data_IF_688711012344
#
_entry.id   IF_688711012344
#
_cell.length_a   1.000
_cell.length_b   1.000
_cell.length_c   1.000
_cell.angle_alpha   90.00
_cell.angle_beta   90.00
_cell.angle_gamma   90.00
#
_symmetry.space_group_name_H-M   'P 1'
#
loop_
_entity.id
_entity.type
_entity.pdbx_description
1 polymer ?
#
# COMPACT_ATOMS: atom_id res chain seq x y z
N UNK A 1 27.69 -45.53 6.93
CA UNK A 1 27.54 -46.43 8.12
C UNK A 1 27.93 -44.86 9.24
N UNK A 2 27.26 -44.47 9.17
CA UNK A 2 27.56 -43.78 10.48
C UNK A 2 27.57 -44.35 11.83
N UNK A 3 28.21 -43.81 12.99
CA UNK A 3 28.56 -44.70 13.94
C UNK A 3 27.51 -44.40 15.46
N UNK A 4 26.73 -45.24 15.42
CA UNK A 4 25.40 -44.73 16.63
C UNK A 4 25.85 -44.07 17.44
N UNK A 5 27.11 -43.44 18.19
CA UNK A 5 26.91 -42.51 18.96
C UNK A 5 26.98 -41.69 18.44
N UNK A 6 27.26 -40.94 17.37
CA UNK A 6 26.68 -39.92 16.55
C UNK A 6 25.60 -39.04 16.75
N UNK A 7 24.47 -40.10 16.33
CA UNK A 7 22.79 -40.01 16.03
C UNK A 7 22.30 -39.40 17.63
N UNK A 8 23.14 -40.44 18.56
CA UNK A 8 22.78 -39.63 19.81
C UNK A 8 23.07 -38.96 20.33
N UNK A 9 24.55 -38.15 20.48
CA UNK A 9 24.91 -37.10 20.47
C UNK A 9 24.32 -36.01 19.82
N UNK A 10 23.51 -36.15 18.57
CA UNK A 10 22.80 -35.09 17.70
C UNK A 10 21.58 -34.67 18.38
N UNK A 11 20.82 -36.26 19.08
CA UNK A 11 19.71 -35.48 19.30
C UNK A 11 19.50 -35.22 20.79
N UNK A 12 20.56 -35.34 21.39
CA UNK A 12 20.92 -34.92 23.18
C UNK A 12 21.08 -33.44 22.49
N UNK A 13 22.01 -32.64 21.08
CA UNK A 13 22.21 -31.33 21.32
C UNK A 13 20.74 -30.98 20.78
N UNK A 14 20.16 -31.22 19.94
CA UNK A 14 18.44 -30.60 19.60
C UNK A 14 17.66 -30.30 21.04
N UNK A 15 17.84 -31.54 21.89
CA UNK A 15 16.53 -31.40 22.59
C UNK A 15 17.14 -30.29 23.53
N UNK A 16 18.19 -30.28 24.40
CA UNK A 16 19.30 -29.32 24.75
C UNK A 16 18.82 -28.05 24.07
N UNK A 17 18.90 -27.71 22.42
CA UNK A 17 18.56 -26.79 22.18
C UNK A 17 17.28 -26.17 22.34
N UNK A 18 16.12 -26.85 22.12
CA UNK A 18 15.00 -26.70 21.77
C UNK A 18 14.41 -26.51 23.59
N UNK A 19 15.07 -26.68 24.41
CA UNK A 19 14.84 -26.78 25.94
C UNK A 19 15.49 -25.06 26.19
N UNK A 20 16.47 -24.52 25.67
CA UNK A 20 16.94 -23.43 25.52
C UNK A 20 16.00 -22.29 25.18
N UNK A 21 15.54 -22.59 23.69
CA UNK A 21 14.47 -22.14 23.03
C UNK A 21 13.10 -21.65 23.93
N UNK A 22 13.28 -22.82 24.57
CA UNK A 22 11.90 -22.92 25.17
C UNK A 22 11.86 -21.57 26.36
N UNK A 23 13.05 -21.99 26.74
CA UNK A 23 13.10 -20.87 28.22
C UNK A 23 13.09 -19.35 27.56
N UNK A 24 13.32 -18.86 26.50
CA UNK A 24 12.82 -18.02 25.97
C UNK A 24 11.29 -17.22 25.67
N UNK A 25 10.65 -18.33 25.69
CA UNK A 25 8.98 -17.95 25.55
C UNK A 25 8.70 -17.68 26.71
N UNK A 26 9.73 -18.02 28.30
CA UNK A 26 9.06 -17.87 29.10
C UNK A 26 9.45 -16.24 29.83
N UNK A 27 10.59 -16.08 29.37
CA UNK A 27 11.15 -14.54 29.46
C UNK A 27 10.57 -13.25 29.19
N UNK A 28 11.17 -11.96 29.32
CA UNK A 28 10.65 -11.16 28.47
C UNK A 28 11.74 -11.20 27.16
N UNK A 29 12.00 -12.19 26.46
CA UNK A 29 12.94 -12.04 25.45
C UNK A 29 12.74 -11.69 24.07
N UNK A 30 13.43 -10.82 23.54
CA UNK A 30 13.08 -10.89 21.99
C UNK A 30 13.57 -11.63 20.87
N UNK A 31 12.73 -11.28 19.78
CA UNK A 31 13.18 -12.19 18.45
C UNK A 31 14.71 -12.50 17.83
N UNK A 32 15.23 -11.70 18.09
CA UNK A 32 17.12 -11.22 18.10
C UNK A 32 17.82 -12.66 18.93
N UNK A 33 16.93 -12.40 20.50
CA UNK A 33 17.71 -13.98 21.00
C UNK A 33 17.46 -15.43 20.95
N UNK A 34 16.03 -14.83 20.09
CA UNK A 34 15.94 -16.53 19.63
C UNK A 34 16.80 -16.60 18.37
N UNK A 35 16.97 -16.06 17.22
CA UNK A 35 17.84 -15.98 16.30
C UNK A 35 19.24 -16.19 16.67
N UNK A 36 19.82 -15.46 17.75
CA UNK A 36 21.17 -15.56 18.05
C UNK A 36 21.12 -16.80 18.67
N UNK A 37 20.34 -17.63 19.23
CA UNK A 37 20.62 -19.01 20.18
C UNK A 37 20.93 -20.26 18.98
N UNK A 38 19.92 -20.31 17.77
CA UNK A 38 19.57 -20.88 16.58
C UNK A 38 20.88 -20.48 16.38
N UNK A 39 21.24 -19.33 15.83
CA UNK A 39 22.42 -19.33 15.03
C UNK A 39 23.65 -19.86 15.56
N UNK A 40 23.89 -19.90 16.95
CA UNK A 40 25.20 -20.41 17.29
C UNK A 40 25.34 -21.77 17.55
N UNK A 41 24.36 -22.04 18.12
CA UNK A 41 23.71 -23.09 19.19
C UNK A 41 23.83 -24.46 17.41
N UNK A 42 23.22 -24.00 16.55
CA UNK A 42 23.09 -25.06 15.47
C UNK A 42 24.22 -24.79 14.37
N UNK A 43 24.92 -23.45 14.23
CA UNK A 43 26.11 -23.04 13.25
C UNK A 43 25.15 -22.50 12.21
N UNK A 44 23.98 -22.44 12.29
CA UNK A 44 23.53 -22.08 11.36
C UNK A 44 23.08 -20.27 10.88
N UNK A 45 23.31 -19.52 9.91
CA UNK A 45 22.77 -18.12 9.51
C UNK A 45 21.48 -18.09 9.67
N UNK A 46 20.61 -17.23 10.27
CA UNK A 46 19.63 -17.34 10.88
C UNK A 46 18.56 -15.81 10.97
N UNK A 47 17.53 -15.84 9.94
CA UNK A 47 16.52 -14.58 10.00
C UNK A 47 15.01 -14.48 10.47
N UNK A 48 14.31 -13.51 11.57
CA UNK A 48 13.05 -13.75 11.02
C UNK A 48 12.87 -12.49 9.66
N UNK A 49 11.78 -12.63 9.39
CA UNK A 49 11.37 -11.74 8.09
C UNK A 49 9.87 -12.04 7.84
N UNK A 50 9.54 -11.00 8.08
CA UNK A 50 7.90 -10.42 7.79
C UNK A 50 7.42 -11.08 6.71
N UNK A 51 5.86 -11.03 6.36
CA UNK A 51 5.01 -11.22 5.20
C UNK A 51 5.97 -10.26 3.49
N UNK A 52 6.52 -9.28 3.83
CA UNK A 52 7.08 -8.02 3.13
C UNK A 52 8.64 -8.47 2.75
N UNK A 53 9.34 -9.90 3.46
CA UNK A 53 10.64 -10.33 3.32
C UNK A 53 11.08 -9.35 4.22
N UNK A 54 10.71 -8.34 5.16
CA UNK A 54 11.52 -7.30 5.82
C UNK A 54 12.32 -8.00 7.01
N UNK A 55 13.26 -8.07 7.21
CA UNK A 55 14.07 -8.52 8.25
C UNK A 55 13.19 -8.12 9.60
N UNK A 56 12.37 -8.75 10.67
CA UNK A 56 12.10 -8.19 11.90
C UNK A 56 13.43 -8.85 13.24
N UNK A 57 13.99 -9.95 13.06
CA UNK A 57 15.33 -10.00 13.87
C UNK A 57 16.08 -10.54 12.20
N UNK A 58 17.65 -10.28 13.09
CA UNK A 58 18.95 -11.23 12.29
C UNK A 58 20.30 -11.40 12.54
N UNK A 59 20.74 -12.59 12.49
CA UNK A 59 22.32 -12.63 13.11
C UNK A 59 23.84 -12.53 12.48
N UNK A 60 23.87 -11.35 13.18
CA UNK A 60 25.45 -11.01 12.25
C UNK A 60 26.19 -11.09 12.79
N UNK A 61 26.61 -12.68 13.25
CA UNK A 61 28.33 -13.21 13.73
C UNK A 61 29.25 -12.87 12.30
N UNK A 62 30.54 -12.41 13.19
CA UNK A 62 31.93 -12.10 12.22
C UNK A 62 32.07 -13.89 11.17
N UNK A 63 31.47 -14.74 12.47
CA UNK A 63 32.09 -16.12 11.54
C UNK A 63 31.67 -16.50 9.97
N UNK A 64 30.50 -15.91 10.14
CA UNK A 64 28.97 -16.29 9.24
C UNK A 64 28.85 -15.67 7.62
N UNK A 65 30.22 -14.84 7.29
CA UNK A 65 30.19 -13.63 6.60
C UNK A 65 29.92 -14.61 4.97
N UNK A 66 30.19 -15.42 4.73
CA UNK A 66 29.71 -16.49 3.72
C UNK A 66 28.69 -17.14 4.09
N UNK A 67 27.69 -17.34 4.86
CA UNK A 67 26.41 -17.73 4.59
C UNK A 67 25.32 -16.82 4.89
N UNK A 68 25.86 -15.58 5.47
CA UNK A 68 25.40 -14.11 5.18
C UNK A 68 25.40 -14.03 3.80
N UNK A 69 25.69 -13.96 2.92
CA UNK A 69 26.54 -13.42 1.53
C UNK A 69 25.90 -14.42 0.79
N UNK A 70 25.66 -15.34 1.17
CA UNK A 70 24.85 -16.89 -0.04
C UNK A 70 23.28 -16.64 0.74
N UNK A 71 22.84 -16.12 1.94
CA UNK A 71 21.76 -16.47 2.34
C UNK A 71 21.04 -14.84 1.83
N UNK A 72 21.45 -13.56 1.61
CA UNK A 72 21.26 -12.94 1.11
C UNK A 72 21.48 -12.56 -0.64
N UNK A 73 22.46 -12.99 -1.60
CA UNK A 73 22.00 -13.69 -2.88
C UNK A 73 20.85 -14.20 -2.87
N UNK A 74 20.47 -15.53 -2.14
CA UNK A 74 19.05 -16.12 -2.53
C UNK A 74 17.87 -15.00 -2.45
N UNK A 75 18.12 -14.47 -1.21
CA UNK A 75 17.04 -13.39 -1.70
C UNK A 75 16.92 -12.19 -2.24
N UNK A 76 18.06 -11.90 -3.03
CA UNK A 76 18.35 -10.99 -3.32
C UNK A 76 17.87 -11.31 -5.21
N UNK A 77 18.66 -12.39 -5.53
CA UNK A 77 18.76 -12.76 -6.85
C UNK A 77 18.11 -13.40 -7.93
N UNK A 78 16.77 -13.96 -6.91
CA UNK A 78 15.66 -14.77 -7.51
C UNK A 78 14.35 -14.93 -6.27
N UNK A 79 13.78 -13.53 -6.25
CA UNK A 79 12.73 -13.21 -5.80
C UNK A 79 11.63 -14.22 -5.47
N UNK A 80 11.25 -14.51 -7.23
CA UNK A 80 10.40 -15.47 -7.16
C UNK A 80 10.45 -16.87 -6.56
N UNK A 81 11.11 -17.72 -6.65
CA UNK A 81 11.49 -18.99 -5.61
C UNK A 81 11.46 -18.99 -4.78
N UNK A 82 12.32 -17.89 -3.80
CA UNK A 82 11.90 -17.65 -2.25
C UNK A 82 10.45 -17.42 -1.77
N UNK A 83 9.87 -16.50 -2.52
CA UNK A 83 8.13 -16.23 -2.54
C UNK A 83 7.42 -17.43 -2.83
N UNK A 84 7.96 -18.58 -3.70
CA UNK A 84 7.25 -20.12 -3.90
C UNK A 84 7.49 -20.69 -2.70
N UNK A 85 8.87 -20.95 -2.07
CA UNK A 85 9.53 -21.44 -0.88
C UNK A 85 8.29 -21.15 0.07
N UNK A 86 8.24 -20.06 0.56
CA UNK A 86 7.27 -19.29 2.04
C UNK A 86 5.88 -19.60 1.68
N UNK A 87 5.31 -19.70 0.28
CA UNK A 87 3.79 -19.69 -0.33
C UNK A 87 4.10 -21.26 0.12
N UNK A 88 4.92 -22.35 -0.36
CA UNK A 88 4.54 -23.46 -0.10
C UNK A 88 4.48 -23.74 2.01
N UNK A 89 5.43 -23.47 2.35
CA UNK A 89 5.84 -22.82 3.70
C UNK A 89 4.21 -22.31 4.38
N UNK A 90 3.57 -21.57 4.31
CA UNK A 90 2.67 -21.04 4.72
C UNK A 90 1.79 -22.01 4.13
N UNK A 91 1.36 -22.55 3.07
CA UNK A 91 0.11 -23.54 2.60
C UNK A 91 0.10 -24.96 3.61
N UNK A 92 1.40 -25.44 3.58
CA UNK A 92 1.77 -26.50 4.38
C UNK A 92 1.48 -26.21 5.75
N UNK A 93 1.80 -25.06 6.42
CA UNK A 93 1.91 -24.74 7.80
C UNK A 93 2.82 -25.79 8.32
N UNK A 94 4.46 -25.80 8.06
CA UNK A 94 5.65 -26.54 8.24
C UNK A 94 6.38 -26.02 7.75
N UNK A 95 7.73 -26.40 8.63
CA UNK A 95 8.86 -25.79 8.07
C UNK A 95 9.28 -26.74 6.69
N UNK A 96 9.92 -26.03 5.40
CA UNK A 96 9.95 -26.79 4.30
C UNK A 96 11.28 -26.12 3.65
N UNK A 97 12.29 -27.54 3.35
CA UNK A 97 13.83 -26.96 3.34
C UNK A 97 13.97 -26.91 1.56
N UNK A 98 15.39 -26.27 1.46
CA UNK A 98 15.36 -26.08 0.19
C UNK A 98 16.90 -26.67 -0.29
N UNK A 99 17.43 -27.81 -0.82
CA UNK A 99 18.90 -28.20 -0.98
C UNK A 99 19.42 -26.99 -1.65
N UNK A 100 20.88 -27.01 -1.57
CA UNK A 100 21.41 -26.10 -2.07
C UNK A 100 21.15 -26.22 -3.53
N UNK A 101 21.08 -24.77 -3.60
CA UNK A 101 20.88 -24.43 -5.38
C UNK A 101 22.06 -23.51 -6.04
N UNK A 102 22.16 -23.43 -7.29
CA UNK A 102 22.93 -23.12 -8.17
C UNK A 102 24.45 -22.97 -7.81
N UNK A 103 25.09 -22.13 -7.71
CA UNK A 103 26.81 -21.51 -7.23
C UNK A 103 26.50 -21.43 -6.14
N UNK A 104 25.44 -21.33 -5.11
CA UNK A 104 24.75 -21.34 -3.94
C UNK A 104 25.67 -22.57 -3.28
N UNK A 105 26.45 -22.61 -2.33
CA UNK A 105 26.62 -23.75 -1.76
C UNK A 105 25.71 -24.15 -0.08
N UNK A 106 24.45 -23.31 -0.10
CA UNK A 106 24.04 -22.73 1.01
C UNK A 106 22.40 -23.64 0.91
N UNK A 107 22.18 -25.01 1.79
CA UNK A 107 20.75 -24.80 1.91
C UNK A 107 20.04 -24.11 3.14
N UNK A 108 18.63 -24.24 2.57
CA UNK A 108 17.80 -22.57 3.34
C UNK A 108 16.47 -23.82 3.51
N UNK A 109 16.34 -23.37 5.29
CA UNK A 109 14.77 -23.96 5.52
C UNK A 109 13.96 -22.90 5.95
N UNK A 110 12.74 -23.15 5.42
CA UNK A 110 11.90 -21.77 6.63
C UNK A 110 10.74 -22.62 6.79
N UNK A 111 10.37 -21.69 8.02
CA UNK A 111 9.38 -22.67 9.06
C UNK A 111 8.57 -21.17 9.10
N UNK A 112 6.75 -21.34 9.04
CA UNK A 112 6.01 -20.45 9.04
C UNK A 112 5.76 -19.94 10.41
N UNK A 113 5.75 -18.51 10.72
CA UNK A 113 5.53 -18.05 11.98
C UNK A 113 4.24 -18.25 12.46
N UNK A 114 3.47 -19.19 12.99
CA UNK A 114 1.71 -19.15 13.43
C UNK A 114 1.79 -18.38 14.32
N UNK A 115 0.91 -17.83 14.43
CA UNK A 115 0.02 -16.85 15.36
C UNK A 115 -1.23 -17.17 15.94
N UNK A 116 -1.79 -18.04 16.04
CA UNK A 116 -3.41 -18.68 15.92
C UNK A 116 -3.68 -19.74 14.66
N UNK A 117 -4.31 -19.07 13.58
CA UNK A 117 -4.26 -19.54 12.27
C UNK A 117 -3.77 -18.69 11.04
N UNK A 118 -3.04 -17.89 11.68
CA UNK A 118 -2.39 -16.81 10.51
C UNK A 118 -1.02 -17.33 10.56
N UNK A 119 -0.06 -16.90 9.94
CA UNK A 119 1.63 -17.08 9.44
C UNK A 119 1.93 -15.53 9.59
N UNK A 120 2.33 -14.84 10.20
CA UNK A 120 2.32 -13.56 10.27
C UNK A 120 4.44 -13.27 9.76
N UNK A 121 4.98 -14.26 10.17
CA UNK A 121 6.14 -13.95 10.15
C UNK A 121 6.79 -15.49 9.65
N UNK A 122 8.26 -15.39 8.82
CA UNK A 122 8.88 -16.57 8.32
C UNK A 122 10.02 -16.71 9.11
N UNK A 123 10.65 -17.81 10.12
CA UNK A 123 12.24 -18.02 10.18
C UNK A 123 12.85 -18.65 8.94
N UNK A 124 13.53 -18.11 8.74
CA UNK A 124 14.77 -18.64 7.72
C UNK A 124 16.42 -19.28 8.31
N UNK A 125 16.58 -20.03 8.50
CA UNK A 125 17.72 -20.41 8.42
C UNK A 125 18.83 -21.21 7.28
N UNK A 126 19.88 -20.83 7.22
CA UNK A 126 20.73 -21.04 5.84
C UNK A 126 22.01 -21.83 6.60
N UNK A 127 22.40 -22.83 5.74
CA UNK A 127 23.78 -23.77 6.70
C UNK A 127 24.34 -24.10 5.16
N UNK A 128 25.44 -24.21 5.11
CA UNK A 128 26.67 -25.11 3.98
C UNK A 128 26.10 -26.22 3.79
N UNK A 129 26.17 -26.53 2.26
CA UNK A 129 25.35 -27.77 2.09
C UNK A 129 26.40 -28.79 2.23
N UNK A 130 26.25 -29.81 2.57
CA UNK A 130 27.74 -30.79 2.83
C UNK A 130 27.43 -31.69 3.47
N UNK A 131 25.99 -31.88 4.35
CA UNK A 131 25.56 -33.18 5.12
C UNK A 131 24.21 -33.11 5.55
N UNK A 132 23.40 -34.03 4.52
CA UNK A 132 22.19 -34.72 4.71
C UNK A 132 21.67 -34.92 5.71
N UNK A 133 23.05 -35.49 6.77
CA UNK A 133 22.72 -36.36 7.60
C UNK A 133 22.28 -35.46 9.01
N UNK A 134 22.50 -34.09 8.49
CA UNK A 134 21.70 -33.45 10.04
C UNK A 134 20.41 -32.37 9.37
N UNK A 135 20.03 -32.66 8.15
CA UNK A 135 18.76 -32.43 7.30
C UNK A 135 17.59 -32.35 8.80
N UNK A 136 17.10 -33.27 8.83
CA UNK A 136 15.70 -33.55 9.70
C UNK A 136 16.00 -32.35 11.20
N UNK A 137 17.35 -32.70 11.94
CA UNK A 137 17.38 -31.90 12.83
C UNK A 137 17.39 -30.02 12.69
N UNK A 138 17.69 -29.94 11.43
CA UNK A 138 18.12 -28.54 11.19
C UNK A 138 16.14 -28.11 10.96
N UNK A 139 15.81 -29.07 9.89
CA UNK A 139 14.02 -28.74 9.69
C UNK A 139 13.33 -28.45 11.55
N UNK A 140 13.49 -29.46 12.13
CA UNK A 140 13.27 -29.47 13.43
C UNK A 140 13.50 -28.20 14.28
N UNK A 141 14.77 -27.74 14.66
CA UNK A 141 15.04 -26.73 15.42
C UNK A 141 14.22 -25.71 14.49
N UNK A 142 14.34 -25.35 13.51
CA UNK A 142 14.08 -24.09 12.97
C UNK A 142 12.32 -24.21 12.94
N UNK A 143 11.48 -25.09 12.91
CA UNK A 143 10.21 -25.18 13.55
C UNK A 143 9.63 -25.22 14.75
N UNK A 144 10.54 -25.12 15.83
CA UNK A 144 10.25 -25.00 17.23
C UNK A 144 11.11 -23.96 17.62
N UNK A 145 12.19 -23.33 16.73
CA UNK A 145 12.52 -22.11 17.00
C UNK A 145 11.39 -20.69 16.45
N UNK A 146 10.58 -21.37 14.75
CA UNK A 146 9.52 -20.65 14.97
C UNK A 146 8.41 -20.82 15.90
N UNK A 147 7.87 -21.99 16.38
CA UNK A 147 6.77 -21.88 17.28
C UNK A 147 7.30 -20.90 18.49
N UNK A 148 8.51 -20.72 19.11
CA UNK A 148 8.64 -19.75 20.25
C UNK A 148 8.89 -18.54 19.76
N UNK A 149 9.01 -18.23 18.45
CA UNK A 149 8.92 -16.69 17.56
C UNK A 149 7.43 -16.12 17.41
N UNK A 150 6.89 -17.20 17.26
CA UNK A 150 4.87 -17.46 17.36
C UNK A 150 4.49 -16.75 19.10
N UNK A 151 5.19 -16.98 19.64
CA UNK A 151 4.76 -16.99 21.17
C UNK A 151 5.23 -15.99 21.68
N UNK A 152 6.64 -15.53 21.48
CA UNK A 152 6.86 -14.22 21.46
C UNK A 152 6.33 -12.91 20.60
N UNK A 153 5.96 -13.20 19.38
CA UNK A 153 5.47 -12.09 18.60
C UNK A 153 3.83 -12.21 18.77
N UNK A 154 3.05 -13.60 19.74
CA UNK A 154 1.37 -13.40 20.27
C UNK A 154 1.65 -12.40 21.17
N UNK A 155 2.52 -12.47 21.84
CA UNK A 155 2.24 -11.01 23.09
C UNK A 155 2.72 -10.01 22.56
N UNK A 156 3.81 -9.53 21.78
CA UNK A 156 3.44 -8.14 21.21
C UNK A 156 3.09 -7.85 20.16
N UNK A 157 2.08 -9.08 19.16
CA UNK A 157 0.77 -8.56 18.26
C UNK A 157 -0.40 -8.41 19.11
N UNK A 158 -0.62 -9.15 20.74
CA UNK A 158 -1.61 -8.59 21.45
C UNK A 158 -1.83 -7.19 22.01
N UNK A 159 -0.90 -6.73 22.28
CA UNK A 159 -0.52 -5.27 22.29
C UNK A 159 -0.27 -4.44 21.11
N UNK A 160 0.17 -4.73 20.15
CA UNK A 160 0.10 -4.18 18.95
C UNK A 160 -1.18 -3.59 18.46
N UNK A 161 -2.45 -5.21 18.06
CA UNK A 161 -3.43 -5.18 17.95
C UNK A 161 -4.54 -4.36 19.01
N UNK A 162 -4.15 -4.27 19.87
CA UNK A 162 -4.70 -3.63 21.25
C UNK A 162 -4.68 -2.45 20.83
N UNK A 163 -3.31 -1.74 20.43
CA UNK A 163 -3.25 -0.34 20.64
C UNK A 163 -3.65 0.19 19.30
N UNK A 164 -3.55 -0.84 18.45
CA UNK A 164 -4.21 -0.53 16.96
C UNK A 164 -5.58 0.06 17.10
N UNK A 165 -6.21 -1.04 17.91
CA UNK A 165 -7.89 -1.24 18.14
C UNK A 165 -8.19 0.55 18.91
N UNK A 166 -7.70 1.11 19.89
CA UNK A 166 -7.31 1.71 20.88
C UNK A 166 -7.17 2.71 20.26
N UNK A 167 -6.60 3.18 19.10
CA UNK A 167 -6.30 4.17 18.36
C UNK A 167 -7.38 4.36 17.04
N UNK A 168 -7.80 3.00 16.78
CA UNK A 168 -9.09 2.97 15.86
C UNK A 168 -10.67 3.73 16.47
N UNK A 169 -10.46 3.20 17.51
CA UNK A 169 -11.85 4.01 18.59
C UNK A 169 -11.74 5.22 18.92
N UNK A 170 -10.01 5.92 19.43
CA UNK A 170 -9.91 7.29 19.75
C UNK A 170 -10.84 7.75 18.19
N UNK A 171 -9.85 7.57 16.74
CA UNK A 171 -10.50 8.37 15.69
C UNK A 171 -11.48 8.38 15.58
N UNK A 172 -12.45 6.94 15.26
CA UNK A 172 -13.58 6.94 15.37
C UNK A 172 -14.83 8.26 16.14
N UNK A 173 -14.21 7.75 17.72
CA UNK A 173 -14.69 8.64 18.58
C UNK A 173 -14.88 10.62 17.97
N UNK A 174 -13.72 10.72 17.33
CA UNK A 174 -13.70 11.99 16.67
C UNK A 174 -14.22 12.38 15.77
N UNK A 175 -14.47 11.29 14.79
CA UNK A 175 -14.95 11.96 13.53
C UNK A 175 -16.05 11.00 13.06
N UNK A 176 -16.85 10.49 14.04
CA UNK A 176 -18.24 10.05 13.65
C UNK A 176 -19.40 10.83 14.82
N UNK A 177 -18.72 10.99 16.16
CA UNK A 177 -19.53 11.40 16.99
C UNK A 177 -19.50 13.55 16.33
N UNK A 178 -20.81 13.90 16.74
CA UNK A 178 -21.03 15.05 16.54
C UNK A 178 -21.37 15.94 17.05
N UNK A 179 -21.55 15.75 18.45
CA UNK A 179 -22.02 16.99 19.45
C UNK A 179 -20.78 16.57 20.36
N UNK A 180 -19.84 16.96 20.66
CA UNK A 180 -18.84 16.66 21.53
C UNK A 180 -18.59 18.02 22.17
N UNK A 181 -17.88 18.03 23.34
CA UNK A 181 -17.26 19.56 23.46
C UNK A 181 -15.88 19.41 23.34
N UNK A 182 -15.44 20.89 22.48
CA UNK A 182 -13.57 20.91 21.99
C UNK A 182 -13.09 20.55 23.01
N UNK A 183 -13.08 20.48 24.38
CA UNK A 183 -11.98 19.69 25.57
C UNK A 183 -11.64 18.37 25.25
N UNK A 184 -12.89 17.67 25.18
CA UNK A 184 -13.49 16.27 24.70
C UNK A 184 -12.77 16.18 23.29
N UNK A 185 -12.52 16.70 22.85
CA UNK A 185 -12.20 16.39 21.24
C UNK A 185 -10.39 16.46 21.26
N UNK A 186 -10.18 17.87 21.90
CA UNK A 186 -8.43 17.78 21.83
C UNK A 186 -7.85 16.75 23.19
N UNK A 187 -8.44 16.14 24.14
CA UNK A 187 -8.33 14.95 24.45
C UNK A 187 -8.17 14.33 23.78
N UNK A 188 -8.90 14.07 23.23
CA UNK A 188 -8.97 12.54 22.30
C UNK A 188 -7.41 12.28 21.12
N UNK A 189 -7.45 13.52 21.19
CA UNK A 189 -6.38 14.07 19.94
C UNK A 189 -5.05 13.80 20.45
N UNK A 190 -5.09 14.28 21.63
CA UNK A 190 -3.85 14.14 22.44
C UNK A 190 -3.35 12.97 22.57
N UNK A 191 -4.36 12.09 22.92
CA UNK A 191 -4.15 10.39 23.08
C UNK A 191 -4.08 9.88 21.95
N UNK A 192 -3.96 10.51 20.47
CA UNK A 192 -3.45 10.11 19.34
C UNK A 192 -2.03 10.53 19.26
N UNK A 193 -1.35 11.30 19.96
CA UNK A 193 -0.06 12.56 19.89
C UNK A 193 -0.34 13.44 18.95
N UNK A 194 -1.70 14.13 18.90
CA UNK A 194 -2.00 15.12 17.50
C UNK A 194 -2.33 16.55 18.26
N UNK A 195 -1.34 17.24 18.27
CA UNK A 195 -1.17 18.82 19.03
C UNK A 195 -2.27 19.44 18.60
N UNK A 196 -2.69 19.92 19.97
CA UNK A 196 -4.74 20.78 19.56
C UNK A 196 -4.73 21.82 18.49
N UNK A 197 -3.26 22.81 18.27
CA UNK A 197 -2.98 23.50 17.69
C UNK A 197 -2.64 23.08 16.18
N UNK A 198 -2.08 22.10 15.84
CA UNK A 198 -1.30 21.20 14.55
C UNK A 198 -1.82 21.36 13.34
N UNK A 199 -1.07 21.85 12.82
CA UNK A 199 -1.64 22.26 11.18
C UNK A 199 -1.53 20.77 10.69
N UNK A 200 -2.31 19.85 9.68
CA UNK A 200 -2.63 18.74 9.20
C UNK A 200 -3.44 18.52 8.18
N UNK A 201 -2.61 17.39 7.27
CA UNK A 201 -3.35 16.76 6.03
C UNK A 201 -4.32 15.53 6.58
N UNK A 202 -5.36 15.21 5.67
CA UNK A 202 -6.07 13.74 6.10
C UNK A 202 -5.19 13.37 4.43
N UNK A 203 -4.92 11.73 4.65
CA UNK A 203 -5.21 11.11 3.65
C UNK A 203 -5.52 9.37 3.76
N UNK A 204 -6.58 9.34 3.17
CA UNK A 204 -7.69 8.17 3.17
C UNK A 204 -7.45 7.08 2.32
N UNK A 205 -6.68 5.74 2.46
CA UNK A 205 -6.19 5.44 0.97
C UNK A 205 -7.72 3.91 1.48
N UNK A 206 -8.45 3.67 0.42
CA UNK A 206 -9.66 2.64 0.52
C UNK A 206 -9.50 2.07 0.03
N UNK A 207 -9.80 0.45 -0.05
CA UNK A 207 -8.91 -0.54 -0.40
C UNK A 207 -10.51 -1.55 -0.59
N UNK A 208 -10.36 -2.51 -1.73
CA UNK A 208 -11.37 -3.30 -2.35
C UNK A 208 -10.85 -4.45 -1.60
N UNK A 209 -10.89 -4.71 -0.02
CA UNK A 209 -10.93 -5.90 0.49
C UNK A 209 -10.09 -7.25 0.41
N UNK A 210 -8.81 -6.86 0.79
CA UNK A 210 -7.83 -8.49 0.91
C UNK A 210 -7.53 -7.56 2.26
N UNK A 211 -7.51 -8.92 3.07
CA UNK A 211 -7.33 -9.20 4.55
C UNK A 211 -5.75 -8.30 4.54
N UNK A 212 -4.69 -8.28 3.80
CA UNK A 212 -3.26 -8.64 3.69
C UNK A 212 -2.65 -6.94 3.35
N UNK A 213 -3.65 -6.24 2.55
CA UNK A 213 -3.31 -4.75 2.28
C UNK A 213 -3.43 -4.03 3.00
N UNK A 214 -4.13 -3.48 3.83
CA UNK A 214 -4.84 -2.30 4.91
C UNK A 214 -3.20 -2.31 5.52
N UNK A 215 -2.86 -3.65 6.36
CA UNK A 215 -1.84 -3.50 6.89
C UNK A 215 -0.32 -2.84 6.35
N UNK A 216 -0.33 -3.61 4.74
CA UNK A 216 0.69 -3.08 4.47
C UNK A 216 1.10 -1.34 3.89
N UNK A 217 -0.38 -1.11 3.45
CA UNK A 217 -0.10 0.37 3.71
C UNK A 217 -0.47 1.46 4.76
N UNK A 218 -0.77 0.91 5.60
CA UNK A 218 -0.30 1.36 7.10
C UNK A 218 1.23 1.29 7.41
N UNK A 219 1.72 0.12 7.29
CA UNK A 219 3.07 -0.24 7.24
C UNK A 219 3.97 1.43 6.29
N UNK A 220 3.35 1.20 5.01
CA UNK A 220 4.00 2.36 4.33
C UNK A 220 4.04 3.65 5.11
N UNK A 221 2.69 4.00 5.14
CA UNK A 221 2.53 5.47 5.83
C UNK A 221 3.21 5.47 7.33
N UNK A 222 3.51 4.20 7.89
CA UNK A 222 4.02 4.34 9.61
C UNK A 222 5.39 4.51 8.97
N UNK A 223 6.21 4.10 8.11
CA UNK A 223 7.82 3.84 7.67
C UNK A 223 7.84 5.29 6.92
N UNK A 224 7.28 5.92 6.48
CA UNK A 224 7.77 7.02 5.22
C UNK A 224 6.83 8.10 5.88
N UNK A 225 6.48 8.29 6.95
CA UNK A 225 5.77 9.56 7.95
C UNK A 225 5.84 8.90 9.34
N UNK A 226 6.85 9.44 9.98
CA UNK A 226 6.87 8.79 11.55
C UNK A 226 6.26 9.97 12.17
N UNK A 227 5.80 10.88 11.92
CA UNK A 227 4.97 12.06 12.59
C UNK A 227 3.69 11.93 12.35
N UNK A 228 3.22 10.88 11.25
CA UNK A 228 1.70 11.43 11.21
C UNK A 228 1.06 10.13 12.16
N UNK A 229 0.00 10.31 12.75
CA UNK A 229 -1.21 9.34 12.93
C UNK A 229 -1.73 8.53 11.60
N UNK A 230 -1.79 7.09 12.23
CA UNK A 230 -1.84 6.72 11.22
C UNK A 230 -2.50 5.47 11.84
N UNK A 231 -4.34 5.39 10.97
CA UNK A 231 -5.39 4.27 11.30
C UNK A 231 -5.69 3.27 10.92
N UNK A 232 -5.44 2.22 11.11
CA UNK A 232 -5.95 0.99 10.12
C UNK A 232 -7.78 0.46 10.79
N UNK A 233 -8.86 1.15 9.76
CA UNK A 233 -9.84 0.58 9.57
C UNK A 233 -10.56 -0.27 9.13
N UNK A 234 -9.70 -1.08 8.50
CA UNK A 234 -9.30 -2.76 7.86
C UNK A 234 -10.37 -2.43 6.28
N UNK A 235 -11.55 -1.68 6.09
CA UNK A 235 -11.65 -1.14 4.72
C UNK A 235 -10.64 0.18 3.80
N UNK A 236 -10.51 0.97 5.02
CA UNK A 236 -9.64 1.98 4.65
C UNK A 236 -7.92 2.06 5.66
N UNK A 237 -7.44 3.41 5.57
CA UNK A 237 -6.12 3.51 6.33
C UNK A 237 -6.33 5.17 6.17
N UNK A 238 -6.27 5.48 7.33
CA UNK A 238 -6.49 6.86 7.39
C UNK A 238 -5.12 7.30 7.97
N UNK A 239 -4.27 8.11 7.49
CA UNK A 239 -3.53 9.35 8.19
C UNK A 239 -2.99 10.45 8.05
N UNK A 240 -3.17 10.56 9.72
CA UNK A 240 -3.24 12.42 9.49
C UNK A 240 -1.81 12.66 9.75
N UNK A 241 -1.26 13.69 8.58
CA UNK A 241 0.10 13.59 8.54
C UNK A 241 0.27 15.78 8.69
N UNK A 242 0.86 15.74 9.97
CA UNK A 242 0.97 17.22 10.23
C UNK A 242 2.39 17.87 9.62
N UNK A 243 2.08 19.04 9.71
CA UNK A 243 2.82 19.84 8.70
C UNK A 243 2.99 21.66 8.41
N UNK A 244 3.58 22.14 8.54
CA UNK A 244 3.14 24.00 8.85
C UNK A 244 3.62 24.41 6.75
N UNK A 245 4.54 24.14 6.13
CA UNK A 245 4.14 24.36 5.01
C UNK A 245 3.09 23.34 4.45
N UNK A 246 2.18 23.84 4.09
CA UNK A 246 0.62 23.30 3.25
C UNK A 246 1.89 23.06 2.06
N UNK A 247 2.53 23.71 0.94
CA UNK A 247 2.69 23.21 -0.33
C UNK A 247 3.33 22.57 -0.61
N UNK A 248 4.36 21.95 0.28
CA UNK A 248 5.20 21.13 0.88
C UNK A 248 5.04 19.95 1.29
N UNK A 249 3.52 20.07 2.19
CA UNK A 249 2.97 18.86 2.43
C UNK A 249 2.22 18.43 1.67
N UNK A 250 1.43 19.03 0.98
CA UNK A 250 0.32 18.31 -0.13
C UNK A 250 1.03 17.32 -1.40
N UNK A 251 1.71 18.19 -1.93
CA UNK A 251 3.29 17.90 -2.80
C UNK A 251 3.86 16.45 -2.23
N UNK A 252 4.45 16.44 -1.52
CA UNK A 252 4.80 14.99 -0.70
C UNK A 252 4.17 13.79 -0.14
N UNK A 253 2.50 14.18 0.10
CA UNK A 253 1.24 13.52 0.00
C UNK A 253 1.04 12.72 -0.97
N UNK A 254 0.89 13.81 -1.98
CA UNK A 254 0.21 13.07 -3.66
C UNK A 254 1.59 12.15 -4.17
N UNK A 255 2.72 12.60 -3.82
CA UNK A 255 3.73 11.23 -4.61
C UNK A 255 4.03 10.19 -2.87
N UNK A 256 3.96 10.77 -2.02
CA UNK A 256 4.09 8.87 -0.84
C UNK A 256 2.52 8.37 -1.29
N UNK A 257 1.11 8.78 -1.48
CA UNK A 257 0.11 7.95 -2.22
C UNK A 257 -0.01 7.48 -3.57
N UNK A 258 0.69 8.10 -4.69
CA UNK A 258 1.49 7.41 -5.38
C UNK A 258 2.26 6.34 -5.75
N UNK A 259 2.85 6.67 -4.72
CA UNK A 259 4.05 5.40 -4.27
C UNK A 259 3.51 4.17 -3.44
N UNK A 260 2.45 4.47 -2.52
CA UNK A 260 1.88 3.79 -2.26
C UNK A 260 1.21 2.57 -2.70
N UNK A 261 0.13 3.37 -3.62
CA UNK A 261 -0.95 2.91 -5.05
C UNK A 261 0.49 1.67 -5.74
N UNK A 262 1.04 2.48 -6.54
CA UNK A 262 2.44 1.40 -7.27
C UNK A 262 2.79 0.50 -6.23
N UNK A 263 3.08 0.32 -5.28
CA UNK A 263 3.35 -0.93 -4.10
C UNK A 263 2.45 -1.36 -4.41
N UNK A 264 1.29 -1.15 -4.18
CA UNK A 264 0.00 -2.16 -4.30
C UNK A 264 -0.31 -3.05 -5.07
N UNK A 265 -0.10 -2.25 -6.52
CA UNK A 265 -0.72 -2.55 -7.47
C UNK A 265 0.33 -3.32 -8.15
N UNK A 266 1.83 -3.03 -7.95
CA UNK A 266 2.49 -4.38 -7.89
C UNK A 266 2.58 -5.21 -7.58
N UNK A 267 1.95 -5.95 -6.46
CA UNK A 267 1.61 -7.16 -6.25
C UNK A 267 0.51 -7.51 -5.54
N UNK A 268 -0.45 -6.86 -6.33
CA UNK A 268 -1.74 -7.01 -6.25
C UNK A 268 -2.64 -6.53 -7.49
N UNK A 269 -2.40 -7.01 -8.48
CA UNK A 269 -2.58 -6.58 -9.71
C UNK A 269 -4.23 -5.79 -9.71
N UNK A 270 -5.13 -6.99 -9.16
CA UNK A 270 -6.42 -7.17 -9.53
C UNK A 270 -6.98 -5.77 -8.81
N UNK A 271 -6.33 -5.37 -7.71
CA UNK A 271 -7.23 -4.89 -6.73
C UNK A 271 -7.33 -3.44 -6.85
N UNK A 272 -8.51 -2.58 -6.40
CA UNK A 272 -8.64 -0.92 -6.70
C UNK A 272 -7.85 -0.30 -5.12
N UNK A 273 -7.19 0.30 -5.94
CA UNK A 273 -6.71 1.33 -4.29
C UNK A 273 -7.06 2.68 -4.97
N UNK A 274 -8.04 3.51 -4.19
CA UNK A 274 -8.16 4.68 -4.41
C UNK A 274 -7.97 5.44 -3.21
N UNK A 275 -6.62 6.93 -3.19
CA UNK A 275 -6.58 7.59 -2.47
C UNK A 275 -7.02 9.33 -2.27
N UNK A 276 -7.51 9.66 -1.56
CA UNK A 276 -7.90 10.75 -1.43
C UNK A 276 -7.02 11.70 -0.56
N UNK A 277 -7.11 12.96 -0.68
CA UNK A 277 -6.10 13.98 0.31
C UNK A 277 -6.78 15.22 0.63
N UNK A 278 -7.08 15.59 2.01
CA UNK A 278 -7.82 16.51 2.32
C UNK A 278 -7.01 17.77 1.93
N UNK A 279 -7.78 19.30 2.33
CA UNK A 279 -7.01 20.55 2.77
C UNK A 279 -6.25 20.59 3.35
N UNK A 280 -5.86 21.65 4.19
CA UNK A 280 -5.07 21.60 5.21
C UNK A 280 -5.78 21.92 5.63
N UNK A 281 -5.69 21.70 7.32
CA UNK A 281 -6.32 21.82 8.66
C UNK A 281 -5.59 22.38 9.82
N UNK A 282 -6.22 23.41 10.63
CA UNK A 282 -5.56 23.57 11.83
C UNK A 282 -6.36 23.17 13.08
N UNK A 283 -5.36 22.38 13.95
CA UNK A 283 -6.13 21.81 15.24
C UNK A 283 -7.02 20.90 15.43
N UNK A 284 -7.14 20.35 16.41
CA UNK A 284 -8.30 19.16 16.98
C UNK A 284 -9.41 19.04 16.26
N UNK A 285 -10.30 20.08 16.55
CA UNK A 285 -11.22 19.99 15.98
C UNK A 285 -11.74 19.88 14.38
N UNK A 286 -10.86 20.28 13.72
CA UNK A 286 -10.60 19.95 12.39
C UNK A 286 -10.49 19.04 11.77
N UNK A 287 -10.60 17.21 12.37
CA UNK A 287 -10.09 16.40 12.17
C UNK A 287 -11.25 15.83 11.06
N UNK A 288 -12.63 16.11 11.82
CA UNK A 288 -13.55 15.40 11.24
C UNK A 288 -13.75 15.84 10.25
N UNK A 289 -13.69 17.17 9.35
CA UNK A 289 -13.40 17.75 8.37
C UNK A 289 -12.41 17.66 7.71
N UNK A 290 -11.04 17.21 8.00
CA UNK A 290 -10.07 16.92 7.34
C UNK A 290 -10.03 15.66 6.32
N UNK A 291 -10.72 14.77 7.52
CA UNK A 291 -11.35 13.05 7.18
C UNK A 291 -12.20 13.15 5.96
N UNK A 292 -13.34 14.40 6.40
CA UNK A 292 -14.32 13.98 5.73
C UNK A 292 -14.49 14.45 3.90
N UNK A 293 -13.09 15.39 4.10
CA UNK A 293 -12.70 16.36 2.77
C UNK A 293 -12.01 14.84 1.88
N UNK A 294 -10.61 14.24 3.11
CA UNK A 294 -10.20 13.13 1.94
C UNK A 294 -11.19 11.96 1.76
N UNK A 295 -12.19 11.56 2.78
CA UNK A 295 -13.11 10.89 2.51
C UNK A 295 -13.68 10.66 1.15
N UNK A 296 -14.56 12.27 0.71
CA UNK A 296 -14.86 12.53 -0.11
C UNK A 296 -14.26 12.34 -1.63
N UNK A 297 -13.24 12.78 -1.36
CA UNK A 297 -12.00 12.94 -2.46
C UNK A 297 -11.90 11.26 -2.79
N UNK A 298 -12.10 10.27 -1.83
CA UNK A 298 -12.24 8.75 -2.29
C UNK A 298 -13.37 8.22 -2.89
N UNK A 299 -14.95 8.80 -2.60
CA UNK A 299 -15.64 8.74 -3.16
C UNK A 299 -15.79 9.13 -4.93
N UNK A 300 -15.44 10.26 -5.01
CA UNK A 300 -15.33 10.70 -6.08
C UNK A 300 -14.49 9.74 -7.38
N UNK A 301 -13.09 9.47 -6.79
CA UNK A 301 -12.21 9.00 -7.15
C UNK A 301 -12.47 7.12 -7.67
N UNK A 302 -13.80 7.14 -6.86
CA UNK A 302 -14.37 5.82 -6.76
C UNK A 302 -15.34 5.80 -8.14
N UNK A 303 -15.93 6.80 -8.29
CA UNK A 303 -17.53 7.22 -9.16
C UNK A 303 -16.75 7.44 -10.29
N UNK A 304 -15.60 8.17 -10.66
CA UNK A 304 -15.06 8.66 -11.67
C UNK A 304 -13.39 8.09 -11.51
N UNK A 305 -13.51 6.70 -12.45
CA UNK A 305 -11.78 6.17 -12.13
C UNK A 305 -11.07 6.57 -13.28
N UNK A 306 -11.19 7.37 -14.64
CA UNK A 306 -10.50 8.84 -14.93
C UNK A 306 -10.18 9.46 -14.42
N UNK A 307 -10.48 10.09 -13.30
CA UNK A 307 -9.21 10.65 -12.15
C UNK A 307 -8.80 9.79 -11.59
N UNK A 308 -6.86 10.31 -11.52
CA UNK A 308 -6.17 9.59 -11.07
C UNK A 308 -6.37 8.48 -9.90
N UNK A 309 -5.84 7.12 -9.18
CA UNK A 309 -6.17 6.95 -8.47
C UNK A 309 -5.55 7.54 -7.24
N UNK A 310 -4.71 8.86 -6.95
CA UNK A 310 -4.57 9.21 -5.97
C UNK A 310 -5.83 10.51 -6.49
N UNK A 311 -6.24 11.15 -5.50
CA UNK A 311 -7.00 12.65 -5.79
C UNK A 311 -7.06 13.47 -4.67
N UNK A 312 -6.54 14.60 -5.25
CA UNK A 312 -6.64 15.89 -4.14
C UNK A 312 -8.21 16.34 -4.11
N UNK A 313 -8.84 16.51 -2.66
CA UNK A 313 -9.47 17.57 -3.15
C UNK A 313 -9.49 18.57 -2.93
N UNK A 314 -8.55 19.33 -2.74
CA UNK A 314 -8.35 20.94 -3.77
C UNK A 314 -8.58 20.93 -5.08
N UNK A 315 -7.73 19.52 -5.46
CA UNK A 315 -7.84 19.73 -7.01
C UNK A 315 -9.36 19.15 -7.81
N UNK A 316 -10.17 18.67 -7.40
CA UNK A 316 -11.34 18.18 -7.61
C UNK A 316 -12.38 19.30 -8.21
N UNK A 317 -12.09 20.58 -7.94
CA UNK A 317 -12.77 21.36 -8.89
C UNK A 317 -14.69 21.40 -8.86
N UNK A 318 -14.77 21.37 -9.96
CA UNK A 318 -16.06 20.67 -10.71
C UNK A 318 -16.83 19.33 -10.08
N UNK A 319 -15.62 18.49 -10.10
CA UNK A 319 -16.23 17.45 -9.58
C UNK A 319 -16.89 17.30 -8.30
N UNK A 320 -16.55 17.75 -7.56
CA UNK A 320 -17.56 18.23 -5.81
C UNK A 320 -18.85 18.12 -6.13
N UNK A 321 -18.70 19.19 -7.24
CA UNK A 321 -20.22 19.47 -7.25
C UNK A 321 -20.93 18.14 -8.18
N UNK A 322 -20.11 17.65 -9.23
CA UNK A 322 -20.94 16.35 -9.90
C UNK A 322 -21.06 15.38 -9.16
N UNK A 323 -20.49 15.24 -8.42
CA UNK A 323 -20.18 14.17 -7.37
C UNK A 323 -21.59 13.93 -6.69
N UNK A 324 -22.37 15.32 -6.21
CA UNK A 324 -23.78 15.59 -5.09
C UNK A 324 -24.67 14.53 -6.30
N UNK A 325 -24.38 14.65 -7.47
CA UNK A 325 -25.85 13.90 -8.32
C UNK A 325 -25.68 11.72 -7.89
N UNK A 326 -27.10 12.08 -7.17
CA UNK A 326 -27.15 10.36 -6.89
C UNK A 326 -27.17 9.79 -7.77
N UNK A 327 -27.38 9.81 -8.99
CA UNK A 327 -27.58 8.74 -10.02
C UNK A 327 -26.34 8.81 -10.77
N UNK A 328 -25.30 8.53 -10.52
CA UNK A 328 -23.69 8.41 -11.96
C UNK A 328 -24.62 8.22 -13.56
N UNK A 329 -25.88 7.33 -13.47
CA UNK A 329 -26.59 6.83 -14.61
C UNK A 329 -27.09 8.27 -15.55
N UNK A 330 -27.30 9.13 -14.42
CA UNK A 330 -27.74 10.76 -15.45
C UNK A 330 -26.31 11.62 -15.50
N UNK A 331 -25.34 11.12 -14.89
CA UNK A 331 -24.24 12.20 -15.58
C UNK A 331 -23.86 11.43 -16.71
N UNK A 332 -23.66 10.13 -16.57
CA UNK A 332 -23.65 9.04 -18.06
C UNK A 332 -24.23 9.86 -19.44
N UNK A 333 -25.23 9.87 -19.18
CA UNK A 333 -26.67 10.16 -19.92
C UNK A 333 -26.63 11.38 -20.57
N UNK A 334 -26.09 12.43 -19.75
CA UNK A 334 -26.31 13.93 -19.54
C UNK A 334 -24.48 13.94 -20.86
N UNK A 335 -23.67 13.48 -20.02
CA UNK A 335 -22.20 13.75 -21.31
C UNK A 335 -22.49 12.85 -22.46
N UNK A 336 -23.39 11.77 -22.78
CA UNK A 336 -23.85 10.60 -23.76
C UNK A 336 -24.91 11.71 -24.91
N UNK A 337 -26.08 12.12 -23.91
CA UNK A 337 -26.78 13.66 -24.90
C UNK A 337 -26.30 14.60 -25.75
N UNK A 338 -25.03 14.76 -25.11
CA UNK A 338 -23.99 16.46 -25.42
C UNK A 338 -22.74 15.97 -26.69
N UNK A 339 -22.45 14.76 -26.34
CA UNK A 339 -20.50 14.10 -27.06
C UNK A 339 -21.25 12.58 -27.63
N UNK A 340 -22.36 12.11 -27.87
CA UNK A 340 -22.42 11.18 -27.99
C UNK A 340 -21.94 10.26 -29.64
N UNK A 341 -22.71 11.74 -30.26
CA UNK A 341 -22.04 12.00 -31.88
C UNK A 341 -21.07 12.03 -32.18
N UNK A 342 -20.17 12.81 -31.31
CA UNK A 342 -18.68 13.07 -31.61
C UNK A 342 -17.70 11.86 -30.64
N UNK A 343 -18.28 11.11 -29.92
CA UNK A 343 -18.05 9.84 -29.62
C UNK A 343 -17.69 8.68 -30.13
N UNK A 344 -19.34 8.78 -31.36
CA UNK A 344 -19.35 7.55 -31.98
C UNK A 344 -18.51 7.95 -33.31
N UNK A 345 -18.45 9.23 -33.42
CA UNK A 345 -17.38 9.42 -34.50
C UNK A 345 -15.86 9.26 -34.71
N UNK A 346 -15.60 9.68 -33.54
CA UNK A 346 -13.88 9.10 -33.15
C UNK A 346 -13.48 7.64 -33.24
N UNK A 347 -14.91 6.98 -32.79
CA UNK A 347 -14.69 5.32 -32.82
C UNK A 347 -14.98 4.98 -34.13
N UNK A 348 -15.60 5.63 -34.90
CA UNK A 348 -16.17 4.64 -36.19
C UNK A 348 -14.92 5.21 -37.10
N UNK A 349 -14.01 6.87 -37.46
CA UNK A 349 -13.11 6.91 -37.97
C UNK A 349 -12.14 6.99 -37.98
N UNK A 350 -11.30 7.03 -36.05
CA UNK A 350 -9.99 6.81 -35.86
C UNK A 350 -9.80 8.57 -35.60
N UNK A 351 -10.43 9.44 -35.33
CA UNK A 351 -10.25 10.91 -34.80
C UNK A 351 -9.95 10.90 -33.46
N UNK A 352 -9.88 12.32 -33.29
CA UNK A 352 -9.17 12.50 -31.75
C UNK A 352 -10.08 13.98 -31.27
N UNK A 353 -11.03 14.00 -31.57
CA UNK A 353 -11.90 15.21 -31.98
C UNK A 353 -11.94 15.27 -30.13
N UNK A 354 -12.95 14.58 -29.37
CA UNK A 354 -12.97 14.59 -27.64
C UNK A 354 -11.42 14.47 -26.95
N UNK A 355 -10.28 14.02 -27.33
CA UNK A 355 -8.76 14.13 -26.64
C UNK A 355 -8.86 15.86 -27.22
N UNK A 356 -8.55 16.06 -28.70
CA UNK A 356 -8.29 17.80 -28.71
C UNK A 356 -9.55 18.31 -27.91
N UNK A 357 -10.97 18.33 -27.79
CA UNK A 357 -11.40 19.54 -27.15
C UNK A 357 -10.77 19.33 -26.09
N UNK A 358 -10.72 18.23 -24.99
CA UNK A 358 -10.42 18.29 -24.21
C UNK A 358 -8.84 19.00 -23.46
N UNK A 359 -8.00 18.93 -24.87
CA UNK A 359 -6.63 19.61 -24.51
C UNK A 359 -6.83 21.49 -24.65
N UNK A 360 -7.95 21.40 -25.66
CA UNK A 360 -8.12 22.92 -25.70
C UNK A 360 -8.70 24.02 -24.51
N UNK A 361 -9.47 23.05 -24.50
CA UNK A 361 -10.50 24.28 -22.87
C UNK A 361 -9.72 23.89 -22.30
N UNK A 362 -8.51 22.74 -21.31
CA UNK A 362 -7.57 22.71 -20.56
C UNK A 362 -6.62 23.70 -20.63
N UNK A 363 -6.47 24.06 -21.62
CA UNK A 363 -5.22 25.46 -22.34
C UNK A 363 -5.80 26.57 -22.71
N UNK A 364 -7.16 26.85 -21.99
CA UNK A 364 -7.80 28.10 -22.34
C UNK A 364 -7.97 28.39 -22.78
N UNK A 365 -8.38 27.40 -24.08
CA UNK A 365 -9.13 28.05 -25.63
C UNK A 365 -7.95 28.23 -26.27
N UNK A 366 -6.54 27.75 -26.23
CA UNK A 366 -5.68 28.14 -26.93
C UNK A 366 -5.36 27.45 -28.12
N UNK A 367 -5.17 27.14 -29.42
CA UNK A 367 -5.05 25.95 -30.04
C UNK A 367 -3.41 25.67 -30.18
N UNK A 368 -2.84 27.31 -29.89
CA UNK A 368 -1.02 27.16 -30.07
C UNK A 368 -1.06 26.02 -28.60
N UNK A 369 -1.04 26.30 -27.59
CA UNK A 369 -0.94 25.76 -26.47
C UNK A 369 -1.03 24.67 -26.28
N UNK A 370 -2.70 23.81 -26.83
CA UNK A 370 -3.22 22.27 -26.92
C UNK A 370 -2.40 21.68 -28.23
N UNK A 371 -1.93 22.69 -29.40
CA UNK A 371 -0.68 21.30 -30.07
C UNK A 371 -0.12 21.64 -30.14
N UNK A 372 0.72 22.24 -28.57
CA UNK A 372 2.27 21.65 -28.26
C UNK A 372 2.17 20.54 -27.01
N UNK A 373 0.66 20.36 -26.94
CA UNK A 373 0.61 19.00 -25.71
C UNK A 373 -0.13 17.51 -26.74
N UNK A 374 -0.28 18.68 -27.80
CA UNK A 374 -1.03 17.24 -28.87
C UNK A 374 -0.37 16.76 -30.12
N UNK A 375 1.07 17.07 -30.02
CA UNK A 375 2.04 16.99 -30.54
C UNK A 375 1.63 17.22 -32.29
N UNK A 376 0.70 18.59 -32.55
CA UNK A 376 0.11 18.90 -33.64
C UNK A 376 0.35 20.08 -33.85
N UNK A 377 0.12 20.27 -35.65
CA UNK A 377 0.15 21.60 -35.64
C UNK A 377 -1.04 22.96 -35.03
N UNK A 378 -0.90 23.70 -35.19
CA UNK A 378 -2.28 25.01 -34.39
C UNK A 378 -3.44 25.00 -35.01
N UNK A 379 -3.17 24.80 -36.47
CA UNK A 379 -4.26 24.62 -37.32
C UNK A 379 -4.73 23.45 -37.64
N UNK A 380 -3.99 22.93 -37.22
CA UNK A 380 -4.69 21.49 -36.91
C UNK A 380 -5.63 21.18 -36.07
N UNK A 381 -5.09 21.71 -35.11
CA UNK A 381 -6.21 21.89 -33.87
C UNK A 381 -7.14 22.99 -34.03
N UNK A 382 -7.26 24.13 -34.69
CA UNK A 382 -8.28 24.71 -34.86
C UNK A 382 -9.59 23.91 -35.97
N UNK A 383 -8.73 23.33 -36.79
CA UNK A 383 -9.90 22.57 -37.50
C UNK A 383 -10.23 21.70 -36.73
N UNK A 384 -9.85 20.62 -35.74
CA UNK A 384 -10.08 19.76 -35.21
C UNK A 384 -11.92 19.94 -34.00
N UNK A 385 -11.24 21.35 -33.94
CA UNK A 385 -12.01 22.22 -32.71
C UNK A 385 -13.29 22.65 -33.26
N UNK A 386 -13.21 23.10 -34.62
CA UNK A 386 -14.26 23.70 -35.08
C UNK A 386 -14.73 22.70 -36.02
N UNK A 387 -14.71 21.34 -36.55
CA UNK A 387 -15.03 20.19 -36.79
C UNK A 387 -15.89 19.11 -35.60
N UNK A 388 -15.16 19.38 -34.43
CA UNK A 388 -16.12 18.72 -33.35
C UNK A 388 -17.35 19.66 -33.07
N UNK A 389 -17.30 20.96 -32.88
CA UNK A 389 -18.38 21.62 -33.00
C UNK A 389 -19.55 21.41 -33.55
N UNK A 390 -19.31 21.43 -35.34
CA UNK A 390 -20.06 20.93 -36.28
C UNK A 390 -20.82 19.46 -36.16
N UNK A 391 -19.74 18.72 -35.38
CA UNK A 391 -20.71 17.58 -35.17
C UNK A 391 -21.22 17.14 -33.80
N UNK A 392 -20.93 17.88 -32.60
CA UNK A 392 -21.95 17.86 -31.41
C UNK A 392 -23.12 18.66 -31.89
N UNK A 393 -23.04 19.53 -32.88
CA UNK A 393 -24.40 20.94 -33.29
C UNK A 393 -24.43 22.04 -32.33
N UNK A 394 -23.01 22.39 -31.83
CA UNK A 394 -23.10 23.58 -30.49
C UNK A 394 -22.16 24.52 -30.98
N UNK A 395 -22.08 25.76 -30.68
CA UNK A 395 -21.27 26.81 -30.93
C UNK A 395 -19.92 27.18 -30.08
N UNK A 396 -19.16 26.63 -30.69
CA UNK A 396 -17.85 26.06 -29.37
C UNK A 396 -17.19 27.95 -28.82
N UNK A 397 -17.79 28.47 -29.76
CA UNK A 397 -17.51 30.80 -29.47
C UNK A 397 -18.47 31.19 -28.40
N UNK A 398 -19.64 30.79 -28.52
CA UNK A 398 -20.94 30.30 -27.26
C UNK A 398 -20.39 30.30 -26.18
N UNK A 399 -20.53 30.90 -24.86
CA UNK A 399 -20.40 30.86 -23.74
C UNK A 399 -21.28 29.75 -23.27
N UNK A 400 -22.35 29.72 -23.87
CA UNK A 400 -22.92 28.84 -22.97
C UNK A 400 -23.02 27.10 -23.63
N UNK A 401 -22.76 26.94 -24.44
CA UNK A 401 -22.63 26.02 -25.39
C UNK A 401 -21.34 24.89 -25.19
N UNK A 402 -20.23 26.31 -24.94
CA UNK A 402 -18.88 25.62 -24.56
C UNK A 402 -19.11 25.56 -23.34
N UNK A 403 -19.84 25.64 -22.05
CA UNK A 403 -19.81 25.49 -20.90
C UNK A 403 -20.71 24.18 -20.65
N UNK A 404 -21.80 23.54 -21.60
CA UNK A 404 -22.09 22.62 -21.56
C UNK A 404 -21.20 21.54 -21.88
N UNK A 405 -20.40 21.70 -23.13
CA UNK A 405 -19.01 20.64 -23.74
C UNK A 405 -18.31 20.53 -22.61
N UNK A 406 -17.79 21.49 -22.21
CA UNK A 406 -16.54 21.45 -20.60
C UNK A 406 -17.26 20.24 -20.12
N UNK A 407 -18.62 20.63 -19.72
CA UNK A 407 -18.91 19.91 -18.40
C UNK A 407 -19.19 18.52 -19.07
N UNK A 408 -19.85 18.12 -19.81
CA UNK A 408 -19.75 17.08 -20.84
C UNK A 408 -18.22 16.31 -20.50
N UNK A 409 -17.66 16.87 -21.15
CA UNK A 409 -15.33 16.02 -21.22
C UNK A 409 -15.27 15.62 -20.30
N UNK A 410 -15.40 16.43 -19.25
CA UNK A 410 -14.89 16.65 -17.67
C UNK A 410 -16.04 15.45 -17.18
N UNK A 411 -16.88 14.80 -17.44
CA UNK A 411 -18.33 14.08 -17.00
C UNK A 411 -17.49 13.16 -17.87
N UNK A 412 -16.99 12.81 -19.22
CA UNK A 412 -16.93 11.84 -20.08
C UNK A 412 -14.85 11.39 -19.79
N UNK A 413 -13.90 11.93 -19.40
CA UNK A 413 -13.45 11.83 -19.31
C UNK A 413 -13.03 11.55 -17.21
N UNK A 414 -13.96 11.65 -16.60
CA UNK A 414 -13.85 11.15 -15.15
C UNK A 414 -14.23 9.91 -15.18
N UNK A 415 -15.35 9.42 -15.91
CA UNK A 415 -15.98 8.13 -15.96
C UNK A 415 -14.94 7.14 -16.68
N UNK A 416 -13.66 7.62 -17.06
CA UNK A 416 -12.74 6.82 -17.78
C UNK A 416 -13.31 6.75 -19.33
N UNK A 417 -14.01 7.39 -19.75
CA UNK A 417 -14.20 7.51 -21.67
C UNK A 417 -13.81 8.04 -22.21
N UNK A 418 -12.68 8.90 -21.94
CA UNK A 418 -11.57 9.68 -22.76
C UNK A 418 -10.02 9.33 -22.41
N UNK A 419 -8.92 9.77 -22.77
CA UNK A 419 -7.51 9.35 -22.90
C UNK A 419 -7.05 10.01 -21.33
N UNK A 420 -6.46 9.33 -20.13
CA UNK A 420 -6.21 9.48 -19.05
C UNK A 420 -5.82 10.90 -18.86
N UNK A 421 -5.69 11.31 -17.81
CA UNK A 421 -5.08 12.69 -17.54
C UNK A 421 -3.66 12.95 -17.37
N UNK A 422 -3.22 13.70 -18.76
CA UNK A 422 -1.76 14.23 -19.01
C UNK A 422 -1.57 14.22 -17.33
N UNK A 423 -0.65 14.30 -16.94
CA UNK A 423 -0.17 14.26 -15.71
C UNK A 423 1.12 15.81 -15.78
N UNK A 424 0.37 16.39 -14.83
CA UNK A 424 0.85 18.09 -14.21
C UNK A 424 1.84 17.73 -13.73
#
# INVERSE_FOLDING_TARGET
MTAPGAEFADVHRVVALCSELSSLATTDSGLQQVVTVVAQRAGVWAAVLDKALSALALFAGAADRELAEGAARILDEEPETVSQLIAAAARMRRAVSMPAWGASAVSLVVAPILVGEDSVAYLVTAAQDADETYEDSRIMVTEHAAMISAVILSRRRVVAIAAGRARQELFDGLVLVSDRSEADVEGWARHLGIEPDQRHRALVAALESEAAVPDLVERMLTTRCPNATVVNRGTEVVALVPGDDDTALASRLTELARLCREAVLARFPDLRLVVGLSDAHTGAVTISTSYAEARHAVDIGRLMPGLSGVTSFAALGIHRLLAEVRDPGRLKGFARGVLGELIDHDRNNGTQYCETLTAYFRQNNSPLRAAALLHAHPNTVAYRVRRAGEIVGLDLDAYSDRLVVQVALEIFNGMGGGPCAISS
#
